data_IF_273981664840
#
_entry.id   IF_273981664840
#
_cell.length_a   1.000
_cell.length_b   1.000
_cell.length_c   1.000
_cell.angle_alpha   90.00
_cell.angle_beta   90.00
_cell.angle_gamma   90.00
#
_symmetry.space_group_name_H-M   'P 1'
#
loop_
_entity.id
_entity.type
_entity.pdbx_description
1 polymer ?
#
# COMPACT_ATOMS: atom_id res chain seq x y z
N UNK A 1 -7.12 39.29 -3.94
CA UNK A 1 -7.47 37.81 -4.37
C UNK A 1 -6.39 37.06 -4.26
N UNK A 2 -5.50 36.02 -3.08
CA UNK A 2 -4.30 34.96 -2.74
C UNK A 2 -5.12 34.03 -1.99
N UNK A 3 -6.20 33.54 -2.32
CA UNK A 3 -6.12 32.15 -1.86
C UNK A 3 -6.61 30.77 -2.23
N UNK A 4 -6.34 30.28 -3.73
CA UNK A 4 -6.74 29.38 -4.33
C UNK A 4 -5.93 28.50 -4.55
N UNK A 5 -4.58 28.30 -4.17
CA UNK A 5 -3.42 27.90 -4.02
C UNK A 5 -2.90 26.38 -2.60
N UNK A 6 -4.03 26.92 -1.86
CA UNK A 6 -4.02 25.85 -0.56
C UNK A 6 -4.97 25.02 -0.94
N UNK A 7 -6.03 24.84 -1.64
CA UNK A 7 -6.85 24.02 -1.72
C UNK A 7 -6.76 22.79 -2.36
N UNK A 8 -5.68 23.25 -3.53
CA UNK A 8 -5.05 21.82 -4.52
C UNK A 8 -3.65 20.73 -3.39
N UNK A 9 -3.33 21.56 -1.94
CA UNK A 9 -2.91 20.90 -1.47
C UNK A 9 -3.12 18.97 -0.62
N UNK A 10 -3.05 17.83 -1.23
CA UNK A 10 -4.17 16.94 -0.45
C UNK A 10 -3.31 16.84 0.85
N UNK A 11 -3.14 17.56 2.04
CA UNK A 11 -2.79 17.25 3.27
C UNK A 11 -3.11 15.92 3.81
N UNK A 12 -2.50 15.33 4.70
CA UNK A 12 -3.07 13.89 5.38
C UNK A 12 -3.34 12.83 3.54
N UNK A 13 -2.69 12.54 3.09
CA UNK A 13 -2.33 11.89 1.88
C UNK A 13 -1.42 10.16 2.94
N UNK A 14 -2.30 9.18 3.70
CA UNK A 14 -1.67 8.01 3.92
C UNK A 14 -1.31 6.98 2.78
N UNK A 15 -2.03 7.06 1.68
CA UNK A 15 -1.91 6.16 0.46
C UNK A 15 -1.10 6.64 -0.52
N UNK A 16 -0.18 6.24 -1.06
CA UNK A 16 0.79 6.67 -2.13
C UNK A 16 -0.15 5.97 -3.48
N UNK A 17 -0.08 6.78 -4.38
CA UNK A 17 -0.67 6.67 -6.06
C UNK A 17 0.50 5.40 -6.60
N UNK A 18 0.04 4.32 -6.88
CA UNK A 18 1.57 2.99 -7.51
C UNK A 18 0.62 2.32 -8.35
N UNK A 19 0.97 2.00 -9.46
CA UNK A 19 0.37 1.52 -10.58
C UNK A 19 -0.51 2.30 -11.38
N UNK A 20 -1.37 1.59 -12.03
CA UNK A 20 -2.27 2.56 -13.39
C UNK A 20 -3.58 3.39 -12.70
N UNK A 21 -3.87 2.84 -11.37
CA UNK A 21 -5.09 2.96 -11.34
C UNK A 21 -5.43 2.35 -9.54
N UNK A 22 -6.33 3.10 -9.01
CA UNK A 22 -6.74 2.29 -7.59
C UNK A 22 -6.96 0.79 -7.43
N UNK A 23 -7.54 0.16 -8.62
CA UNK A 23 -8.10 -1.35 -8.58
C UNK A 23 -6.52 -1.55 -8.69
N UNK A 24 -5.23 -1.79 -9.63
CA UNK A 24 -4.22 -2.25 -10.11
C UNK A 24 -3.51 -1.94 -8.72
N UNK A 25 -3.36 -0.97 -7.94
CA UNK A 25 -2.82 -1.05 -6.82
C UNK A 25 -3.12 -1.99 -5.85
N UNK A 26 -4.39 -2.25 -5.42
CA UNK A 26 -4.71 -3.40 -5.12
C UNK A 26 -4.07 -4.52 -5.40
N UNK A 27 -4.58 -5.00 -6.56
CA UNK A 27 -3.71 -6.17 -7.21
C UNK A 27 -2.57 -6.72 -6.83
N UNK A 28 -1.67 -5.12 -7.59
CA UNK A 28 -0.40 -5.21 -7.07
C UNK A 28 -0.30 -5.38 -5.89
N UNK A 29 -0.79 -4.96 -4.67
CA UNK A 29 -0.69 -4.87 -3.37
C UNK A 29 -1.05 -6.45 -2.70
N UNK A 30 -1.83 -7.42 -3.11
CA UNK A 30 -2.32 -8.74 -3.29
C UNK A 30 -1.11 -9.44 -3.63
N UNK A 31 -0.43 -9.31 -4.80
CA UNK A 31 0.59 -9.99 -5.19
C UNK A 31 1.80 -10.29 -4.58
N UNK A 32 1.81 -8.89 -4.33
CA UNK A 32 3.19 -8.80 -3.06
C UNK A 32 2.98 -9.51 -1.78
N UNK A 33 1.88 -9.29 -1.10
CA UNK A 33 1.50 -10.01 0.18
C UNK A 33 1.14 -11.23 -0.16
N UNK A 34 1.06 -12.13 -1.07
CA UNK A 34 0.41 -13.35 -1.23
C UNK A 34 2.42 -13.73 -1.72
N UNK A 35 3.38 -13.56 -2.68
CA UNK A 35 4.31 -13.59 -2.51
C UNK A 35 5.50 -13.46 -1.25
N UNK A 36 5.30 -12.50 -0.34
CA UNK A 36 5.75 -12.28 0.62
C UNK A 36 4.98 -13.51 1.75
N UNK A 37 3.78 -14.26 1.65
CA UNK A 37 3.64 -14.85 2.62
C UNK A 37 4.12 -16.32 2.21
N UNK A 38 4.62 -16.60 0.64
CA UNK A 38 4.98 -17.88 0.05
C UNK A 38 6.16 -18.34 0.55
N UNK A 39 6.87 -17.07 0.11
CA UNK A 39 8.72 -16.75 0.27
C UNK A 39 9.30 -16.38 0.94
N UNK A 40 8.26 -16.26 2.58
CA UNK A 40 8.96 -15.51 3.62
C UNK A 40 9.36 -14.25 3.57
N UNK A 41 10.50 -13.73 2.43
CA UNK A 41 10.66 -12.30 2.09
C UNK A 41 11.27 -12.17 0.94
N UNK A 42 10.57 -11.22 0.63
CA UNK A 42 10.35 -10.13 -0.70
C UNK A 42 11.42 -9.22 -1.38
N UNK A 43 11.83 -9.15 -2.55
CA UNK A 43 12.86 -7.69 -1.87
C UNK A 43 11.88 -6.64 -2.88
N UNK A 44 11.44 -5.78 -2.86
CA UNK A 44 10.95 -4.58 -3.51
C UNK A 44 11.52 -3.07 -3.37
N UNK A 45 10.81 -2.60 -3.85
CA UNK A 45 11.34 -0.78 -3.72
C UNK A 45 10.34 -0.01 -2.42
N UNK A 46 11.03 0.64 -1.24
CA UNK A 46 11.53 1.05 -0.40
C UNK A 46 9.84 1.29 -0.31
N UNK A 47 9.67 2.25 -1.30
CA UNK A 47 7.37 2.62 -1.18
C UNK A 47 6.54 1.40 -1.23
N UNK A 48 6.89 0.53 -2.09
CA UNK A 48 5.79 -0.65 -2.07
C UNK A 48 6.03 -1.54 -0.64
N UNK A 49 7.09 -1.29 -0.23
CA UNK A 49 7.18 -2.18 0.86
C UNK A 49 6.85 -1.71 2.52
N UNK A 50 6.88 -0.25 2.12
CA UNK A 50 5.80 -0.06 3.48
C UNK A 50 4.49 0.22 3.40
N UNK A 51 3.91 0.27 2.01
CA UNK A 51 2.45 -0.20 2.15
C UNK A 51 1.91 -1.45 2.16
N UNK A 52 2.77 -2.32 1.58
CA UNK A 52 2.60 -3.75 1.85
C UNK A 52 2.62 -4.26 3.53
N UNK A 53 3.81 -3.67 4.21
CA UNK A 53 3.98 -3.64 5.54
C UNK A 53 2.70 -3.40 6.70
N UNK A 54 1.77 -2.25 6.38
CA UNK A 54 0.68 -2.32 6.92
C UNK A 54 -0.41 -3.06 6.61
N UNK A 55 -0.30 -3.65 5.27
CA UNK A 55 -1.21 -4.61 5.46
C UNK A 55 -1.12 -6.08 5.81
N UNK A 56 0.36 -6.67 5.97
CA UNK A 56 0.91 -7.71 6.21
C UNK A 56 0.70 -7.69 7.75
N UNK A 57 0.82 -6.80 8.41
CA UNK A 57 0.69 -6.52 9.91
C UNK A 57 -0.77 -6.81 10.28
N UNK A 58 -1.57 -6.27 9.42
CA UNK A 58 -3.39 -6.50 9.77
C UNK A 58 -3.34 -8.22 9.58
N UNK A 59 -3.13 -8.52 8.67
CA UNK A 59 -3.12 -10.35 8.01
C UNK A 59 -2.37 -11.41 9.25
N UNK A 60 -1.87 -10.58 9.93
CA UNK A 60 -0.70 -11.55 10.45
C UNK A 60 -1.66 -11.57 12.11
N UNK A 61 -2.38 -10.27 12.66
CA UNK A 61 -3.13 -10.23 13.54
C UNK A 61 -4.39 -10.70 13.19
N UNK A 62 -5.07 -10.88 12.35
CA UNK A 62 -5.77 -11.84 11.86
C UNK A 62 -6.28 -13.03 11.61
N UNK A 63 -5.31 -14.30 12.66
CA UNK A 63 -5.52 -15.47 12.24
C UNK A 63 -6.31 -15.91 10.97
N UNK A 64 -5.49 -16.55 9.55
CA UNK A 64 -6.34 -16.83 8.61
C UNK A 64 -7.45 -17.94 9.38
N UNK A 65 -8.04 -18.20 9.51
CA UNK A 65 -9.44 -19.12 9.91
C UNK A 65 -9.33 -19.84 8.63
N UNK A 66 -8.32 -20.92 8.48
CA UNK A 66 -8.39 -22.67 8.14
C UNK A 66 -8.91 -23.22 9.21
#
# INVERSE_FOLDING_TARGET
>A
MRLTLSLCISHGRVARRIGLGPASRIDLLRNLLTGLVRHERIETTTGKADEVRFYAEKVAVSPPCV
#
